data_IF_679761685841
#
_entry.id   IF_679761685841
#
_cell.length_a   1.000
_cell.length_b   1.000
_cell.length_c   1.000
_cell.angle_alpha   90.00
_cell.angle_beta   90.00
_cell.angle_gamma   90.00
#
_symmetry.space_group_name_H-M   'P 1'
#
loop_
_entity.id
_entity.type
_entity.pdbx_description
1 polymer ?
#
# COMPACT_ATOMS: atom_id res chain seq x y z
N UNK A 1 5.44 -37.20 18.05
CA UNK A 1 5.46 -38.21 16.77
C UNK A 1 4.22 -38.16 15.98
N UNK A 2 4.25 -38.39 14.92
CA UNK A 2 3.23 -38.78 13.60
C UNK A 2 2.06 -38.18 14.02
N UNK A 3 1.73 -37.35 12.99
CA UNK A 3 0.47 -37.29 11.69
C UNK A 3 -0.42 -38.65 11.59
N UNK A 4 -1.17 -38.60 11.56
CA UNK A 4 -2.15 -39.12 10.24
C UNK A 4 -3.43 -38.53 9.67
N UNK A 5 -3.06 -38.92 8.35
CA UNK A 5 -4.01 -38.39 7.40
C UNK A 5 -4.97 -40.00 7.30
N UNK A 6 -6.26 -39.98 6.34
CA UNK A 6 -7.00 -40.42 5.66
C UNK A 6 -7.92 -39.86 4.61
N UNK A 7 -7.70 -39.80 3.74
CA UNK A 7 -7.89 -40.72 2.68
C UNK A 7 -8.68 -41.66 2.24
N UNK A 8 -9.85 -41.65 1.60
CA UNK A 8 -10.03 -41.36 0.15
C UNK A 8 -11.28 -42.16 -0.51
N UNK A 9 -12.12 -41.82 -1.50
CA UNK A 9 -12.26 -42.38 -2.56
C UNK A 9 -13.71 -41.55 -3.46
N UNK A 10 -13.54 -41.57 -4.39
CA UNK A 10 -13.24 -42.59 -5.71
C UNK A 10 -14.81 -42.65 -6.59
N UNK A 11 -15.10 -42.33 -8.04
CA UNK A 11 -15.61 -43.32 -8.73
C UNK A 11 -15.68 -41.81 -10.07
N UNK A 12 -15.10 -41.55 -11.02
CA UNK A 12 -14.55 -42.01 -12.39
C UNK A 12 -15.79 -42.77 -13.76
N UNK A 13 -15.44 -41.97 -14.78
CA UNK A 13 -15.99 -42.29 -15.65
C UNK A 13 -15.10 -41.60 -16.77
N UNK A 14 -14.52 -42.37 -17.36
CA UNK A 14 -13.55 -42.56 -18.60
C UNK A 14 -14.19 -43.20 -19.77
N UNK A 15 -14.09 -42.38 -21.00
CA UNK A 15 -14.02 -42.58 -22.32
C UNK A 15 -14.28 -41.53 -23.58
N UNK A 16 -13.89 -40.77 -24.53
CA UNK A 16 -12.21 -41.35 -25.09
C UNK A 16 -12.32 -40.75 -26.20
N UNK A 17 -10.78 -39.70 -26.15
CA UNK A 17 -10.52 -39.54 -27.86
C UNK A 17 -11.39 -38.36 -28.84
N UNK A 18 -11.72 -37.50 -29.00
CA UNK A 18 -10.04 -36.70 -30.19
C UNK A 18 -10.08 -35.03 -30.46
N UNK A 19 -9.01 -34.76 -30.47
CA UNK A 19 -9.23 -33.56 -31.78
C UNK A 19 -9.03 -32.39 -30.84
N UNK A 20 -8.32 -31.29 -31.24
CA UNK A 20 -7.64 -30.17 -31.38
C UNK A 20 -7.31 -29.22 -30.17
N UNK A 21 -5.94 -29.18 -29.74
CA UNK A 21 -5.15 -27.97 -29.13
C UNK A 21 -6.11 -26.68 -29.66
N UNK A 22 -7.20 -26.23 -28.83
CA UNK A 22 -7.63 -24.67 -28.62
C UNK A 22 -6.97 -24.19 -27.62
N UNK A 23 -6.62 -23.18 -27.15
CA UNK A 23 -6.14 -22.53 -26.07
C UNK A 23 -7.74 -22.15 -26.00
N UNK A 24 -8.54 -22.38 -25.13
CA UNK A 24 -9.59 -21.41 -24.87
C UNK A 24 -9.18 -20.13 -24.16
N UNK A 25 -8.98 -19.46 -25.19
CA UNK A 25 -9.11 -17.73 -24.77
C UNK A 25 -9.98 -17.67 -23.12
N UNK A 26 -9.80 -17.32 -22.44
CA UNK A 26 -11.29 -17.24 -21.00
C UNK A 26 -11.05 -16.19 -21.34
N UNK A 27 -11.99 -15.53 -22.62
CA UNK A 27 -12.79 -14.36 -22.46
C UNK A 27 -13.34 -14.34 -21.27
N UNK A 28 -13.00 -13.62 -20.19
CA UNK A 28 -13.54 -13.03 -19.12
C UNK A 28 -13.68 -11.56 -19.78
N UNK A 29 -14.74 -11.68 -20.24
CA UNK A 29 -15.77 -10.05 -20.07
C UNK A 29 -15.46 -9.52 -18.55
N UNK A 30 -14.64 -9.05 -18.73
CA UNK A 30 -13.84 -8.03 -17.29
C UNK A 30 -15.03 -7.42 -16.99
N UNK A 31 -15.91 -7.57 -15.88
CA UNK A 31 -16.98 -6.84 -15.13
C UNK A 31 -16.89 -5.78 -14.89
N UNK A 32 -16.90 -4.69 -15.29
CA UNK A 32 -17.01 -3.16 -15.08
C UNK A 32 -17.44 -2.49 -13.32
N UNK A 33 -17.57 -3.94 -12.83
CA UNK A 33 -18.38 -3.18 -11.60
C UNK A 33 -17.39 -2.94 -10.40
N UNK A 34 -16.38 -2.63 -10.89
CA UNK A 34 -15.10 -1.78 -9.86
C UNK A 34 -13.98 -0.97 -10.90
N UNK A 35 -13.88 0.10 -11.34
CA UNK A 35 -13.10 0.24 -12.22
C UNK A 35 -12.16 1.03 -11.78
N UNK A 36 -12.21 0.88 -10.22
CA UNK A 36 -11.50 1.60 -8.89
C UNK A 36 -10.34 0.35 -8.54
N UNK A 37 -9.14 0.53 -8.90
CA UNK A 37 -8.02 -0.46 -8.77
C UNK A 37 -6.73 0.94 -8.22
N UNK A 38 -6.59 1.21 -6.83
CA UNK A 38 -4.71 1.05 -6.62
C UNK A 38 -4.26 2.53 -7.17
N UNK A 39 -4.88 3.76 -7.04
CA UNK A 39 -4.04 4.91 -7.14
C UNK A 39 -4.72 5.87 -6.10
N UNK A 40 -3.97 6.75 -5.38
CA UNK A 40 -4.20 6.90 -3.87
C UNK A 40 -5.56 8.23 -4.26
N UNK A 41 -5.63 9.19 -5.12
CA UNK A 41 -6.38 10.26 -5.47
C UNK A 41 -7.41 10.08 -6.95
N UNK A 42 -8.26 10.98 -6.66
CA UNK A 42 -8.92 11.20 -7.79
C UNK A 42 -8.61 11.84 -9.19
N UNK A 43 -7.48 12.48 -8.75
CA UNK A 43 -6.74 13.47 -9.90
C UNK A 43 -5.69 12.21 -10.45
N UNK A 44 -5.15 11.01 -9.64
CA UNK A 44 -4.19 9.99 -10.41
C UNK A 44 -5.55 9.27 -11.18
N UNK A 45 -6.25 8.99 -10.66
CA UNK A 45 -7.61 8.04 -11.22
C UNK A 45 -7.77 8.43 -12.37
N UNK A 46 -8.23 9.50 -12.50
CA UNK A 46 -8.70 10.77 -13.78
C UNK A 46 -7.74 10.84 -14.86
N UNK A 47 -6.33 10.98 -14.49
CA UNK A 47 -5.28 11.24 -15.01
C UNK A 47 -4.72 9.53 -16.02
N UNK A 48 -4.98 8.85 -15.28
CA UNK A 48 -4.82 7.33 -15.82
C UNK A 48 -6.03 7.41 -16.94
N UNK A 49 -7.24 7.19 -16.70
CA UNK A 49 -8.30 7.00 -17.71
C UNK A 49 -9.05 8.39 -17.51
N UNK A 50 -9.55 9.29 -18.61
CA UNK A 50 -10.75 9.95 -18.02
C UNK A 50 -11.80 9.94 -19.08
N UNK A 51 -12.63 8.07 -19.10
CA UNK A 51 -13.55 7.36 -19.37
C UNK A 51 -13.81 7.13 -17.77
N UNK A 52 -13.90 7.11 -16.85
CA UNK A 52 -14.09 6.87 -15.34
C UNK A 52 -15.86 7.23 -15.96
N UNK A 53 -16.71 6.17 -14.78
CA UNK A 53 -18.23 6.99 -14.95
C UNK A 53 -18.23 7.93 -14.14
N UNK A 54 -19.03 9.07 -14.48
CA UNK A 54 -19.21 10.21 -13.20
C UNK A 54 -19.87 10.09 -12.13
N UNK A 55 -20.68 8.76 -12.00
CA UNK A 55 -21.51 8.42 -10.99
C UNK A 55 -20.68 7.98 -9.97
N UNK A 56 -19.70 7.25 -10.47
CA UNK A 56 -18.87 6.08 -10.06
C UNK A 56 -17.70 6.92 -9.33
N UNK A 57 -17.13 8.41 -9.91
CA UNK A 57 -16.37 9.00 -9.37
C UNK A 57 -17.24 9.83 -8.27
N UNK A 58 -18.25 10.19 -8.93
CA UNK A 58 -18.65 10.78 -7.57
C UNK A 58 -19.01 10.48 -6.65
N UNK A 59 -19.81 9.07 -6.35
CA UNK A 59 -19.73 8.48 -4.96
C UNK A 59 -18.50 8.42 -4.34
N UNK A 60 -17.52 7.94 -4.78
CA UNK A 60 -16.12 7.52 -4.06
C UNK A 60 -15.15 8.91 -3.76
N UNK A 61 -15.34 9.95 -4.42
CA UNK A 61 -14.21 10.79 -4.57
C UNK A 61 -15.02 12.52 -4.42
N UNK A 62 -16.61 12.34 -4.42
CA UNK A 62 -17.61 13.59 -4.36
C UNK A 62 -17.64 14.77 -5.57
N UNK A 63 -18.30 15.77 -5.47
CA UNK A 63 -18.71 16.36 -6.31
C UNK A 63 -17.76 17.36 -7.25
N UNK A 64 -17.05 17.43 -6.29
CA UNK A 64 -15.37 18.24 -6.82
C UNK A 64 -14.69 17.28 -7.55
N UNK A 65 -14.47 15.75 -7.56
CA UNK A 65 -13.69 15.30 -8.66
C UNK A 65 -14.89 14.93 -10.52
N UNK A 66 -15.33 15.13 -10.10
CA UNK A 66 -16.63 15.20 -11.18
C UNK A 66 -16.18 16.55 -11.73
N UNK A 67 -15.78 17.25 -11.62
CA UNK A 67 -15.50 18.65 -11.76
C UNK A 67 -13.68 18.64 -12.40
N UNK A 68 -13.27 18.07 -11.65
CA UNK A 68 -12.04 17.02 -12.31
C UNK A 68 -11.68 16.72 -13.47
N UNK A 69 -12.56 15.50 -13.26
CA UNK A 69 -13.18 14.39 -14.51
C UNK A 69 -13.60 15.17 -15.92
N UNK A 70 -14.21 16.21 -15.79
CA UNK A 70 -14.50 16.84 -17.04
C UNK A 70 -13.73 17.65 -17.77
N UNK A 71 -12.58 18.16 -16.65
CA UNK A 71 -11.53 19.42 -17.24
C UNK A 71 -10.44 18.36 -17.88
N UNK A 72 -9.95 17.15 -17.09
CA UNK A 72 -9.01 16.10 -17.62
C UNK A 72 -9.75 15.42 -18.93
N UNK A 73 -11.29 15.55 -19.47
CA UNK A 73 -11.56 14.94 -20.56
C UNK A 73 -10.73 15.51 -21.79
N UNK A 74 -11.03 17.07 -21.22
CA UNK A 74 -10.58 17.94 -22.38
C UNK A 74 -9.21 18.33 -22.93
N UNK A 75 -8.01 17.83 -22.14
CA UNK A 75 -6.52 17.13 -22.56
C UNK A 75 -6.53 16.16 -23.24
N UNK A 76 -7.89 15.53 -23.09
CA UNK A 76 -7.32 14.35 -24.37
C UNK A 76 -8.59 14.34 -25.65
N UNK A 77 -7.70 13.47 -26.82
CA UNK A 77 -8.19 13.58 -27.41
C UNK A 77 -9.99 13.86 -27.78
N UNK A 78 -10.72 14.36 -28.97
CA UNK A 78 -12.42 14.13 -29.01
C UNK A 78 -12.39 12.97 -29.27
N UNK A 79 -13.54 12.11 -28.95
CA UNK A 79 -14.33 10.83 -28.50
C UNK A 79 -13.36 9.92 -27.89
N UNK A 80 -12.03 9.61 -27.59
CA UNK A 80 -11.50 9.22 -26.99
C UNK A 80 -12.63 7.97 -25.97
N UNK A 81 -13.41 8.63 -25.31
CA UNK A 81 -14.10 7.77 -24.43
C UNK A 81 -15.16 7.06 -25.28
N UNK A 82 -15.65 7.51 -26.49
CA UNK A 82 -17.04 6.58 -27.59
C UNK A 82 -16.32 5.76 -28.20
N UNK A 83 -14.78 5.71 -28.21
CA UNK A 83 -13.87 4.34 -29.43
C UNK A 83 -13.70 3.47 -28.26
N UNK A 84 -14.37 2.49 -28.48
CA UNK A 84 -14.45 0.90 -27.47
C UNK A 84 -12.99 0.11 -27.34
N UNK A 85 -12.68 0.44 -28.38
CA UNK A 85 -10.72 -0.03 -27.89
C UNK A 85 -10.14 0.84 -27.21
N UNK A 86 -10.24 1.99 -27.39
CA UNK A 86 -9.58 2.80 -27.06
C UNK A 86 -9.73 3.03 -25.44
N UNK A 87 -11.22 3.19 -25.22
CA UNK A 87 -11.57 3.16 -23.82
C UNK A 87 -11.45 2.04 -22.88
N UNK A 88 -11.63 0.78 -23.42
CA UNK A 88 -11.04 -0.54 -23.26
C UNK A 88 -9.75 -0.70 -22.79
N UNK A 89 -8.70 -0.12 -23.54
CA UNK A 89 -7.36 0.06 -23.36
C UNK A 89 -7.24 1.20 -21.80
N UNK A 90 -7.57 2.40 -22.11
CA UNK A 90 -7.53 3.04 -20.93
C UNK A 90 -8.32 2.75 -19.53
N UNK A 91 -9.11 1.86 -19.62
CA UNK A 91 -9.62 0.90 -18.37
C UNK A 91 -8.25 -0.17 -18.14
N UNK A 92 -7.57 -0.93 -18.77
CA UNK A 92 -6.78 -1.95 -19.21
C UNK A 92 -5.32 -0.92 -18.15
N UNK A 93 -5.22 -0.03 -18.61
CA UNK A 93 -3.90 0.93 -18.54
C UNK A 93 -4.08 1.11 -16.92
N UNK A 94 -5.58 1.38 -16.63
CA UNK A 94 -5.96 2.16 -14.82
C UNK A 94 -5.40 1.01 -14.46
N UNK A 95 -6.39 -0.41 -14.59
CA UNK A 95 -5.54 -1.21 -13.98
C UNK A 95 -4.46 -2.54 -13.71
N UNK A 96 -3.77 -1.79 -14.47
CA UNK A 96 -2.16 -2.62 -14.57
C UNK A 96 -1.56 -1.77 -13.92
N UNK A 97 -1.62 -0.30 -13.96
CA UNK A 97 -0.75 0.96 -13.36
C UNK A 97 -0.91 0.29 -12.14
N UNK A 98 -2.35 0.74 -11.67
CA UNK A 98 -2.70 0.80 -10.35
C UNK A 98 -1.96 -0.60 -9.62
N UNK A 99 -2.68 -1.93 -9.94
CA UNK A 99 -2.10 -2.76 -9.27
C UNK A 99 -0.46 -3.21 -9.74
N UNK A 100 -0.06 -2.44 -10.49
CA UNK A 100 1.57 -2.39 -10.49
C UNK A 100 2.03 -1.70 -9.53
N UNK A 101 1.51 -0.72 -9.16
CA UNK A 101 2.06 0.77 -8.28
C UNK A 101 1.09 -0.19 -7.03
N UNK A 102 0.79 -0.55 -6.77
CA UNK A 102 -0.07 -1.40 -5.12
C UNK A 102 1.23 -3.13 -4.85
N UNK A 103 1.66 -3.72 -5.94
CA UNK A 103 2.07 -4.72 -5.98
C UNK A 103 3.62 -4.80 -5.87
N UNK A 104 4.10 -3.21 -6.41
CA UNK A 104 5.51 -3.62 -6.63
C UNK A 104 6.66 -3.03 -5.49
N UNK A 105 7.66 -3.51 -5.31
CA UNK A 105 8.29 -3.04 -4.37
C UNK A 105 9.33 -1.69 -4.30
N UNK A 106 8.94 -0.95 -5.83
CA UNK A 106 9.32 0.72 -5.88
C UNK A 106 8.47 1.25 -6.42
N UNK A 107 7.30 1.29 -5.34
CA UNK A 107 5.68 2.52 -5.89
C UNK A 107 6.05 3.76 -6.40
N UNK A 108 7.34 4.16 -5.51
CA UNK A 108 7.35 5.78 -6.29
C UNK A 108 8.57 5.62 -7.42
N UNK A 109 9.33 4.78 -7.66
CA UNK A 109 9.75 4.89 -9.22
C UNK A 109 8.87 4.13 -9.85
N UNK A 110 7.95 3.40 -10.20
CA UNK A 110 6.67 2.86 -10.74
C UNK A 110 5.48 4.31 -10.78
N UNK A 111 5.49 4.95 -9.73
CA UNK A 111 4.17 5.89 -10.28
C UNK A 111 4.91 7.22 -10.67
N UNK A 112 6.42 7.33 -10.72
CA UNK A 112 7.18 8.31 -11.86
C UNK A 112 7.29 7.61 -13.21
N UNK A 113 7.49 6.41 -13.50
CA UNK A 113 7.34 5.80 -14.55
C UNK A 113 5.43 5.70 -15.75
N UNK A 114 4.49 5.30 -14.47
CA UNK A 114 3.45 5.43 -14.86
C UNK A 114 3.15 6.85 -15.45
N UNK A 115 3.17 7.54 -14.58
CA UNK A 115 3.30 9.45 -14.73
C UNK A 115 3.36 9.92 -16.43
N UNK A 116 4.85 9.16 -16.14
CA UNK A 116 5.58 9.62 -17.65
C UNK A 116 5.22 9.25 -19.12
N UNK A 117 4.85 7.58 -18.65
CA UNK A 117 4.10 7.27 -19.61
C UNK A 117 2.72 8.11 -20.09
N UNK A 118 1.89 8.20 -18.95
CA UNK A 118 0.79 8.96 -18.96
C UNK A 118 0.81 10.07 -19.49
N UNK A 119 1.69 11.12 -19.38
CA UNK A 119 2.16 12.23 -20.11
C UNK A 119 2.33 12.32 -21.44
N UNK A 120 3.18 11.15 -22.37
CA UNK A 120 2.95 10.74 -23.61
C UNK A 120 1.89 10.25 -24.15
N UNK A 121 0.58 9.63 -23.38
CA UNK A 121 -0.71 9.75 -24.32
C UNK A 121 -1.50 10.88 -23.91
N UNK A 122 -1.30 11.81 -22.92
CA UNK A 122 -1.96 13.31 -23.41
C UNK A 122 -1.19 13.94 -24.41
N UNK A 123 0.15 13.68 -25.10
CA UNK A 123 0.79 14.56 -25.64
C UNK A 123 -0.19 14.12 -27.10
N UNK A 124 -1.20 12.83 -27.18
CA UNK A 124 -1.60 12.91 -28.55
C UNK A 124 -2.97 13.80 -28.83
N UNK A 125 -3.05 13.93 -29.94
CA UNK A 125 -3.69 15.06 -30.51
C UNK A 125 -5.11 14.25 -31.35
N UNK A 126 -4.91 12.67 -31.15
CA UNK A 126 -6.14 12.28 -32.56
C UNK A 126 -6.15 10.92 -31.96
N UNK A 127 -7.37 10.60 -32.51
CA UNK A 127 -7.59 8.83 -31.98
C UNK A 127 -6.36 8.12 -32.47
N UNK A 128 -5.63 8.37 -33.93
CA UNK A 128 -4.86 7.45 -34.42
C UNK A 128 -3.51 6.90 -33.18
N UNK A 129 -3.22 8.22 -32.85
CA UNK A 129 -1.75 8.23 -32.38
C UNK A 129 -2.33 7.18 -30.55
N UNK A 130 -3.59 7.22 -30.12
CA UNK A 130 -3.52 6.67 -28.99
C UNK A 130 -4.08 5.64 -29.34
N UNK A 131 -4.43 4.84 -30.93
CA UNK A 131 -4.50 3.10 -30.45
C UNK A 131 -3.12 3.13 -30.97
N UNK A 132 -1.95 3.72 -31.61
CA UNK A 132 -0.96 3.46 -31.76
C UNK A 132 -0.10 3.55 -30.37
N UNK A 133 -0.40 4.41 -29.26
CA UNK A 133 0.99 4.11 -28.31
C UNK A 133 -0.15 3.08 -27.27
N UNK A 134 -1.17 3.20 -26.54
CA UNK A 134 -2.02 2.78 -25.54
C UNK A 134 -1.41 1.52 -25.41
N UNK A 135 -1.67 0.37 -26.65
CA UNK A 135 -1.81 -0.85 -26.50
C UNK A 135 -0.38 -1.07 -26.01
N UNK A 136 0.59 -0.70 -26.39
CA UNK A 136 2.06 -0.95 -25.81
C UNK A 136 2.47 -0.38 -24.35
N UNK A 137 1.72 0.49 -24.19
CA UNK A 137 1.70 0.89 -23.15
C UNK A 137 1.26 -0.08 -21.49
N UNK A 138 -0.23 -0.30 -21.92
CA UNK A 138 -1.06 -1.87 -21.56
C UNK A 138 -0.19 -2.88 -21.58
N UNK A 139 0.60 -3.03 -22.39
CA UNK A 139 0.99 -4.54 -22.42
C UNK A 139 2.58 -4.60 -21.43
N UNK A 140 3.20 -3.39 -21.52
CA UNK A 140 3.99 -2.51 -20.47
C UNK A 140 3.84 -2.79 -19.25
N UNK A 141 2.41 -2.50 -18.63
CA UNK A 141 1.97 -2.02 -17.26
C UNK A 141 2.21 -4.04 -16.86
N UNK A 142 0.95 -4.72 -17.39
CA UNK A 142 0.77 -6.33 -17.48
C UNK A 142 2.37 -6.81 -17.51
N UNK A 143 2.88 -7.12 -18.55
CA UNK A 143 4.04 -7.70 -18.54
C UNK A 143 5.16 -7.11 -16.57
N UNK A 144 5.13 -6.17 -16.51
CA UNK A 144 5.92 -5.69 -15.33
C UNK A 144 4.86 -6.17 -14.13
N UNK A 145 3.66 -6.42 -14.06
CA UNK A 145 2.75 -6.86 -12.98
C UNK A 145 2.77 -8.22 -12.98
N UNK A 146 2.98 -8.95 -14.04
CA UNK A 146 3.47 -10.39 -14.24
C UNK A 146 4.85 -11.07 -13.77
N UNK A 147 6.08 -9.82 -13.47
CA UNK A 147 6.82 -9.87 -12.89
C UNK A 147 6.93 -9.32 -11.86
N UNK A 148 5.99 -8.67 -11.55
CA UNK A 148 6.10 -8.48 -10.07
C UNK A 148 5.90 -9.75 -8.74
N UNK A 149 7.01 -10.20 -8.07
CA UNK A 149 6.64 -10.92 -7.05
C UNK A 149 5.24 -11.50 -6.34
N UNK A 150 4.75 -12.21 -6.71
CA UNK A 150 3.66 -12.78 -5.87
C UNK A 150 4.78 -12.92 -4.61
N UNK A 151 4.47 -12.41 -3.35
CA UNK A 151 5.24 -12.85 -2.12
C UNK A 151 4.10 -13.45 -1.41
N UNK A 152 4.84 -15.23 -1.22
CA UNK A 152 4.11 -16.34 -1.00
C UNK A 152 3.50 -15.70 0.60
N UNK A 153 3.15 -17.06 1.50
CA UNK A 153 3.19 -17.10 3.01
C UNK A 153 4.08 -16.84 3.76
N UNK A 154 5.34 -17.06 3.29
CA UNK A 154 6.28 -16.88 4.42
C UNK A 154 6.94 -15.71 3.91
N UNK A 155 6.18 -14.82 3.01
CA UNK A 155 6.79 -13.44 2.93
C UNK A 155 5.72 -11.92 3.50
N UNK A 156 5.09 -12.63 4.82
CA UNK A 156 4.10 -11.96 5.53
C UNK A 156 4.96 -10.81 5.71
N UNK A 157 4.25 -9.71 6.02
CA UNK A 157 4.35 -8.34 7.13
C UNK A 157 4.46 -9.06 8.13
N UNK A 158 6.13 -8.91 8.83
CA UNK A 158 5.92 -9.33 10.41
C UNK A 158 5.54 -7.91 11.26
N UNK A 159 5.05 -8.19 12.62
CA UNK A 159 4.78 -7.29 13.49
C UNK A 159 6.42 -6.59 13.70
N UNK A 160 6.06 -5.48 14.19
CA UNK A 160 7.55 -4.63 14.97
C UNK A 160 7.58 -5.12 15.89
N UNK A 161 6.30 -5.28 16.52
CA UNK A 161 5.99 -5.42 18.18
C UNK A 161 6.87 -7.03 18.60
N UNK A 162 7.56 -6.84 19.40
CA UNK A 162 8.01 -8.65 19.79
C UNK A 162 7.78 -8.97 21.50
N UNK A 163 8.25 -9.10 22.19
CA UNK A 163 8.07 -9.73 23.58
C UNK A 163 8.00 -8.58 24.32
N UNK A 164 7.46 -7.86 25.53
CA UNK A 164 7.50 -7.26 26.54
C UNK A 164 8.53 -7.84 27.23
N UNK A 165 9.78 -6.28 27.56
CA UNK A 165 10.68 -6.33 28.17
C UNK A 165 10.31 -6.48 29.85
N UNK A 166 10.97 -8.01 30.47
CA UNK A 166 10.61 -7.63 31.84
C UNK A 166 11.01 -7.01 32.76
N UNK A 167 12.40 -6.40 32.56
CA UNK A 167 13.41 -5.13 33.34
C UNK A 167 13.84 -4.21 32.44
N UNK A 168 13.09 -3.26 32.12
CA UNK A 168 13.35 -2.07 31.10
C UNK A 168 14.30 -1.27 31.37
N UNK A 169 14.02 -0.76 33.08
CA UNK A 169 15.76 0.04 33.51
C UNK A 169 16.90 -0.85 33.70
N UNK A 170 17.21 -1.86 33.17
CA UNK A 170 18.31 -2.62 33.02
C UNK A 170 18.81 -2.90 31.68
N UNK A 171 17.49 -3.09 31.00
CA UNK A 171 18.21 -3.30 29.43
C UNK A 171 18.63 -1.97 28.31
N UNK A 172 17.46 -0.66 29.23
CA UNK A 172 17.50 0.44 28.56
C UNK A 172 18.37 1.51 29.43
N UNK A 173 19.66 1.30 29.80
CA UNK A 173 20.58 2.27 30.33
C UNK A 173 21.24 2.96 29.63
N UNK A 174 20.98 4.17 29.71
CA UNK A 174 21.24 5.19 29.24
C UNK A 174 20.34 6.02 28.48
N UNK A 175 18.61 5.56 28.45
CA UNK A 175 17.55 5.95 28.20
C UNK A 175 17.38 7.54 28.98
N UNK A 176 17.02 8.64 28.23
CA UNK A 176 16.67 9.84 28.92
C UNK A 176 14.97 9.75 28.61
N UNK A 177 14.55 10.06 30.07
CA UNK A 177 13.20 10.51 30.17
C UNK A 177 12.56 12.30 30.40
N UNK A 178 11.72 12.56 30.18
CA UNK A 178 10.37 11.92 29.41
C UNK A 178 11.19 11.79 27.49
N UNK A 179 10.25 11.10 27.40
CA UNK A 179 10.26 10.44 25.37
C UNK A 179 9.55 12.10 24.92
N UNK A 180 9.54 12.16 23.83
CA UNK A 180 9.33 13.54 22.93
C UNK A 180 7.45 13.49 23.40
N UNK A 181 7.03 14.28 23.90
CA UNK A 181 5.22 14.07 23.96
C UNK A 181 4.88 13.60 25.06
N UNK A 182 5.76 12.48 25.95
CA UNK A 182 5.39 11.56 26.71
C UNK A 182 4.09 11.82 27.87
N UNK A 183 4.84 12.80 28.32
CA UNK A 183 3.62 13.73 29.40
C UNK A 183 2.19 14.02 28.62
N UNK A 184 2.29 14.45 28.00
CA UNK A 184 0.90 14.89 27.33
C UNK A 184 0.41 13.39 26.66
N UNK A 185 0.87 12.37 25.88
CA UNK A 185 0.22 11.44 25.87
C UNK A 185 0.15 10.54 26.64
N UNK A 186 0.99 10.00 27.44
CA UNK A 186 1.07 9.24 28.48
C UNK A 186 0.21 9.60 30.03
N UNK A 187 -0.16 10.63 30.08
CA UNK A 187 -0.10 11.11 31.66
C UNK A 187 0.74 11.03 32.85
N UNK A 188 2.14 10.79 32.08
CA UNK A 188 3.26 11.28 33.31
C UNK A 188 4.82 11.05 32.11
N UNK A 189 5.86 11.34 33.31
CA UNK A 189 7.17 11.80 32.48
C UNK A 189 7.74 10.59 33.16
N UNK A 190 7.43 9.40 33.61
CA UNK A 190 8.41 8.33 34.11
C UNK A 190 8.39 6.97 33.19
N UNK A 191 9.33 5.99 33.85
CA UNK A 191 9.48 4.80 33.19
C UNK A 191 8.18 3.97 33.12
N UNK A 192 7.67 4.20 34.50
CA UNK A 192 6.10 3.70 34.84
C UNK A 192 5.07 3.80 34.25
N UNK A 193 5.33 4.98 33.62
CA UNK A 193 4.32 5.61 32.30
C UNK A 193 3.58 4.72 30.97
N UNK A 194 4.84 4.08 30.81
CA UNK A 194 5.23 3.26 29.20
C UNK A 194 5.28 1.69 29.44
N UNK A 195 5.21 0.83 28.24
CA UNK A 195 5.56 -0.52 28.52
C UNK A 195 6.32 -0.76 27.21
N UNK A 196 7.35 -1.09 27.56
CA UNK A 196 8.38 -1.41 26.33
C UNK A 196 8.49 -2.93 25.98
N UNK A 197 8.63 -3.31 24.56
CA UNK A 197 8.69 -4.15 23.97
C UNK A 197 9.85 -4.60 22.97
N UNK A 198 10.44 -5.67 22.91
CA UNK A 198 11.47 -5.99 21.92
C UNK A 198 11.05 -5.95 20.77
N UNK A 199 11.66 -5.40 19.73
CA UNK A 199 11.54 -5.65 18.06
C UNK A 199 12.02 -6.76 17.04
N UNK A 200 10.76 -6.83 16.53
CA UNK A 200 11.75 -7.68 15.33
C UNK A 200 12.67 -7.27 14.01
N UNK A 201 13.49 -5.72 14.33
CA UNK A 201 13.67 -5.02 13.65
C UNK A 201 14.93 -5.34 13.65
N UNK A 202 15.87 -6.16 12.27
CA UNK A 202 17.25 -6.48 12.10
C UNK A 202 18.34 -5.87 11.31
N UNK A 203 18.46 -5.19 12.00
CA UNK A 203 19.67 -4.29 11.32
C UNK A 203 21.06 -4.11 11.68
N UNK A 204 22.08 -4.26 11.32
CA UNK A 204 23.19 -4.89 11.84
C UNK A 204 24.15 -3.94 12.52
N UNK A 205 24.95 -3.88 13.78
CA UNK A 205 25.14 -2.96 14.82
C UNK A 205 23.81 -2.40 15.62
N UNK A 206 22.83 -2.62 15.61
CA UNK A 206 21.89 -1.66 16.02
C UNK A 206 20.80 -2.49 16.84
N UNK A 207 20.70 -1.69 17.98
CA UNK A 207 19.71 -2.46 19.03
C UNK A 207 18.44 -1.58 18.90
N UNK A 208 17.08 -2.41 18.89
CA UNK A 208 15.96 -1.62 18.71
C UNK A 208 15.01 -1.74 20.01
N UNK A 209 14.10 -0.97 20.12
CA UNK A 209 12.93 -1.17 21.39
C UNK A 209 12.21 -0.33 20.71
N UNK A 210 10.60 -0.92 20.95
CA UNK A 210 9.18 -0.64 20.92
C UNK A 210 9.00 0.06 22.54
N UNK A 211 8.27 1.25 22.13
CA UNK A 211 7.69 1.93 23.23
C UNK A 211 6.20 2.06 22.80
N UNK A 212 5.13 1.82 24.01
CA UNK A 212 4.29 2.27 24.19
C UNK A 212 3.38 3.18 25.44
N UNK A 213 2.66 3.89 25.41
CA UNK A 213 1.98 4.27 26.72
C UNK A 213 1.55 3.11 27.38
N UNK A 214 1.41 3.19 28.82
CA UNK A 214 0.84 2.08 29.17
C UNK A 214 -0.38 2.32 29.58
N UNK A 215 -1.13 3.44 29.57
CA UNK A 215 -2.57 3.89 29.59
C UNK A 215 -2.47 4.30 27.85
N UNK A 216 -4.13 3.92 27.74
CA UNK A 216 -4.92 4.45 26.68
C UNK A 216 -5.75 5.26 26.81
N UNK A 217 -5.11 6.59 26.72
CA UNK A 217 -5.98 8.28 26.43
C UNK A 217 -6.44 7.86 25.29
N UNK A 218 -6.74 7.13 24.58
CA UNK A 218 -7.17 7.70 22.87
C UNK A 218 -6.29 8.12 22.03
N UNK A 219 -5.26 8.31 22.72
CA UNK A 219 -3.87 9.17 21.63
C UNK A 219 -3.15 7.75 21.63
N UNK A 220 -2.86 6.37 21.63
CA UNK A 220 -1.95 5.30 21.32
C UNK A 220 -0.79 6.11 20.31
N UNK A 221 0.01 6.38 21.27
CA UNK A 221 1.33 7.04 21.14
C UNK A 221 2.42 6.00 20.94
N UNK A 222 3.18 5.71 19.77
CA UNK A 222 4.08 4.75 20.05
C UNK A 222 5.58 4.83 19.37
N UNK A 223 6.27 5.06 20.44
CA UNK A 223 8.08 5.05 20.19
C UNK A 223 8.62 4.12 19.49
N UNK A 224 9.98 3.72 18.69
CA UNK A 224 10.74 3.30 18.03
C UNK A 224 11.91 3.67 18.82
N UNK A 225 12.73 3.35 19.52
CA UNK A 225 13.97 3.97 20.29
C UNK A 225 15.06 2.99 19.23
N UNK A 226 15.93 3.61 19.41
CA UNK A 226 17.31 2.63 18.66
C UNK A 226 18.34 3.34 19.25
N UNK A 227 19.68 2.61 19.48
CA UNK A 227 20.87 2.57 19.91
C UNK A 227 21.52 1.46 19.06
N UNK A 228 22.69 2.12 18.74
CA UNK A 228 23.87 2.03 17.57
C UNK A 228 24.78 1.58 18.21
N UNK A 229 25.26 1.33 19.36
CA UNK A 229 25.80 0.02 19.92
C UNK A 229 26.53 1.54 21.00
N UNK A 230 26.14 2.52 20.81
CA UNK A 230 26.91 3.91 22.01
C UNK A 230 25.73 3.76 23.48
N UNK A 231 26.05 4.36 24.20
CA UNK A 231 24.78 4.64 25.56
C UNK A 231 23.68 5.51 25.61
N UNK A 232 23.74 5.82 24.27
CA UNK A 232 22.27 6.42 24.41
C UNK A 232 21.43 6.04 23.37
N UNK A 233 19.87 6.04 24.35
CA UNK A 233 19.03 5.50 23.16
C UNK A 233 18.25 7.08 22.89
N UNK A 234 17.57 6.84 21.06
CA UNK A 234 17.53 8.14 20.39
C UNK A 234 16.04 7.45 19.59
N UNK A 235 14.70 8.46 19.87
CA UNK A 235 13.52 8.08 19.26
C UNK A 235 13.91 8.03 17.79
N UNK A 236 13.77 7.46 16.89
CA UNK A 236 13.95 7.11 15.59
C UNK A 236 12.40 6.88 14.97
N UNK A 237 11.61 7.01 15.63
CA UNK A 237 10.22 6.73 15.39
C UNK A 237 9.22 7.47 16.56
N UNK A 238 8.05 8.57 16.49
CA UNK A 238 7.58 9.39 17.06
C UNK A 238 6.00 9.40 16.56
N UNK A 239 5.33 8.84 16.83
CA UNK A 239 4.18 8.52 16.18
C UNK A 239 2.83 8.07 16.45
N UNK A 240 1.34 8.31 16.62
CA UNK A 240 0.44 7.73 16.42
C UNK A 240 0.05 6.29 16.27
N UNK A 241 -0.26 5.53 16.15
CA UNK A 241 -0.11 4.17 16.06
C UNK A 241 -0.94 3.60 17.06
N UNK A 242 -1.80 1.94 16.57
CA UNK A 242 -2.32 1.29 16.89
C UNK A 242 -1.51 -0.24 16.52
N UNK A 243 -0.95 -0.27 15.61
CA UNK A 243 0.04 -1.10 15.33
C UNK A 243 1.23 -0.87 14.07
N UNK A 244 2.17 -1.46 14.07
CA UNK A 244 3.36 -1.03 12.95
C UNK A 244 3.77 -2.68 12.65
N UNK A 245 4.29 -2.66 11.39
CA UNK A 245 4.59 -3.83 10.30
C UNK A 245 5.71 -3.81 9.72
N UNK A 246 6.72 -4.63 9.67
CA UNK A 246 8.06 -4.70 8.62
C UNK A 246 7.57 -4.78 8.05
N UNK A 247 7.89 -4.28 6.69
CA UNK A 247 7.07 -4.96 5.36
C UNK A 247 8.61 -5.78 4.70
N UNK A 248 8.03 -6.54 3.71
CA UNK A 248 9.14 -7.16 2.96
C UNK A 248 10.20 -6.16 2.19
N UNK A 249 10.07 -4.96 2.01
CA UNK A 249 10.36 -4.18 1.29
C UNK A 249 11.93 -3.45 2.09
N UNK A 250 12.89 -3.82 1.65
CA UNK A 250 14.06 -3.19 2.15
C UNK A 250 14.54 -2.29 1.16
N UNK A 251 14.76 -0.84 1.57
CA UNK A 251 15.42 0.48 1.22
C UNK A 251 16.40 0.77 2.30
N UNK A 252 18.19 0.32 1.52
CA UNK A 252 18.77 0.66 2.56
C UNK A 252 19.40 -0.46 3.42
N UNK A 253 20.14 -0.83 4.26
CA UNK A 253 20.60 -1.35 5.53
C UNK A 253 19.29 -1.00 6.55
N UNK A 254 18.04 -0.42 6.29
CA UNK A 254 16.67 -0.65 7.34
C UNK A 254 15.64 -0.79 6.35
N UNK A 255 14.71 -1.60 6.55
CA UNK A 255 13.47 -2.21 6.59
C UNK A 255 12.36 -0.85 6.01
N UNK A 256 11.37 -1.27 5.74
CA UNK A 256 10.04 -0.08 5.46
C UNK A 256 9.53 -0.70 6.83
N UNK A 257 8.63 0.25 7.23
CA UNK A 257 7.85 0.30 8.50
C UNK A 257 6.23 0.78 7.68
N UNK A 258 5.53 -0.46 7.60
CA UNK A 258 3.45 0.64 7.53
C UNK A 258 3.32 0.43 9.03
N UNK A 259 2.54 1.60 9.66
CA UNK A 259 2.52 1.87 10.86
C UNK A 259 0.30 1.78 10.37
N UNK A 260 -0.47 1.61 11.42
CA UNK A 260 -1.79 1.53 11.27
C UNK A 260 -2.00 2.20 12.57
N UNK A 261 -3.34 2.97 12.28
CA UNK A 261 -3.92 3.86 13.36
C UNK A 261 -5.75 3.69 12.96
N UNK A 262 -6.41 3.08 13.73
CA UNK A 262 -7.72 2.76 13.64
C UNK A 262 -8.24 4.73 13.81
N UNK A 263 -9.02 4.68 12.85
CA UNK A 263 -9.92 6.09 13.61
C UNK A 263 -11.70 5.57 12.92
N UNK A 264 -12.21 6.36 13.63
CA UNK A 264 -13.67 6.59 13.12
C UNK A 264 -14.61 6.41 12.31
N UNK A 265 -13.75 6.75 10.83
CA UNK A 265 -13.97 6.95 9.48
C UNK A 265 -12.83 6.23 8.79
N UNK A 266 -12.12 4.83 9.31
CA UNK A 266 -11.58 4.18 8.18
C UNK A 266 -9.78 3.82 9.27
N UNK A 267 -9.05 3.27 8.55
CA UNK A 267 -7.66 2.99 9.57
C UNK A 267 -6.84 3.80 8.54
N UNK A 268 -5.99 4.40 8.81
CA UNK A 268 -5.16 5.47 8.54
C UNK A 268 -3.53 4.21 8.62
N UNK A 269 -3.39 4.41 7.02
CA UNK A 269 -1.96 3.51 6.77
C UNK A 269 -1.09 4.52 6.72
N UNK A 270 0.40 4.34 7.66
CA UNK A 270 1.30 5.40 7.10
C UNK A 270 2.43 4.25 6.38
N UNK A 271 3.24 4.87 5.33
CA UNK A 271 4.42 4.35 4.89
C UNK A 271 5.59 5.11 5.04
N UNK A 272 6.69 4.23 6.24
CA UNK A 272 7.97 5.21 6.50
C UNK A 272 9.16 4.08 6.42
N UNK A 273 9.70 4.98 6.10
CA UNK A 273 11.20 4.88 5.49
C UNK A 273 11.95 5.41 6.25
N UNK A 274 13.40 4.67 6.17
CA UNK A 274 14.60 5.39 7.23
C UNK A 274 15.45 6.32 6.70
N UNK A 275 15.24 7.80 6.47
CA UNK A 275 16.09 8.61 6.01
C UNK A 275 16.79 9.89 7.30
N UNK A 276 17.79 10.31 7.42
CA UNK A 276 18.39 10.99 8.11
C UNK A 276 18.55 11.09 9.42
N UNK A 277 18.89 9.32 9.91
CA UNK A 277 18.93 8.93 11.01
C UNK A 277 17.53 8.59 11.63
N UNK A 278 16.41 8.55 10.76
CA UNK A 278 15.18 8.63 11.21
C UNK A 278 13.99 8.16 10.19
N UNK A 279 12.51 7.38 10.71
CA UNK A 279 12.05 7.26 9.95
C UNK A 279 11.38 8.23 9.69
N UNK A 280 11.13 8.52 8.67
CA UNK A 280 10.06 9.34 7.98
C UNK A 280 9.17 8.95 7.11
N UNK A 281 8.03 9.74 7.48
CA UNK A 281 6.78 9.43 6.54
C UNK A 281 6.97 9.82 4.87
N UNK A 282 6.52 8.42 4.25
CA UNK A 282 6.98 8.38 2.22
C UNK A 282 5.19 8.93 2.00
N UNK A 283 4.40 7.63 2.50
CA UNK A 283 3.17 7.94 2.01
C UNK A 283 2.13 7.40 2.88
N UNK A 284 0.95 8.43 2.91
CA UNK A 284 -0.15 8.08 3.85
C UNK A 284 -1.60 7.96 3.30
N UNK A 285 -2.12 6.90 3.64
CA UNK A 285 -3.32 6.81 3.12
C UNK A 285 -4.60 6.16 4.43
N UNK A 286 -5.84 6.55 3.76
CA UNK A 286 -6.70 6.70 5.17
C UNK A 286 -7.36 4.95 3.72
N UNK A 287 -7.30 4.29 4.67
CA UNK A 287 -8.59 2.88 4.50
C UNK A 287 -9.90 2.99 4.83
N UNK A 288 -10.60 2.68 4.09
CA UNK A 288 -12.32 3.02 4.29
C UNK A 288 -12.32 1.18 3.81
N UNK A 289 -13.53 0.78 4.78
CA UNK A 289 -14.16 -0.11 3.96
C UNK A 289 -15.94 0.00 3.58
N UNK A 290 -15.84 -0.51 2.44
CA UNK A 290 -17.52 -0.14 1.76
C UNK A 290 -18.69 -1.04 2.73
N UNK A 291 -19.69 -1.26 2.08
CA UNK A 291 -20.79 -1.84 2.48
C UNK A 291 -20.67 -3.35 2.13
N UNK A 292 -19.86 -3.19 1.44
CA UNK A 292 -19.26 -5.11 0.40
C UNK A 292 -18.08 -4.92 1.06
N UNK A 293 -17.40 -5.05 2.25
CA UNK A 293 -16.25 -5.22 2.94
C UNK A 293 -14.77 -4.64 1.69
N UNK A 294 -15.14 -4.21 0.74
CA UNK A 294 -13.75 -3.89 -0.01
C UNK A 294 -13.34 -3.03 0.63
N UNK A 295 -11.61 -2.45 0.64
CA UNK A 295 -11.38 -1.66 1.13
C UNK A 295 -10.75 -1.08 0.49
N UNK A 296 -11.06 0.42 0.52
CA UNK A 296 -10.65 1.70 -0.40
C UNK A 296 -9.35 2.55 0.32
N UNK A 297 -8.48 2.81 -0.44
CA UNK A 297 -7.44 3.52 0.16
C UNK A 297 -7.49 5.45 -1.02
N UNK A 298 -7.31 6.26 0.18
CA UNK A 298 -7.48 7.52 -0.42
C UNK A 298 -6.40 8.18 0.46
N UNK A 299 -5.16 8.46 -0.41
CA UNK A 299 -4.25 9.41 -0.03
C UNK A 299 -4.28 10.98 0.70
N UNK A 300 -3.98 11.00 1.75
CA UNK A 300 -4.51 12.50 2.34
C UNK A 300 -3.79 13.07 2.45
N UNK A 301 -3.52 14.77 1.46
CA UNK A 301 -3.39 15.62 1.26
C UNK A 301 -2.63 15.94 2.51
N UNK A 302 -1.02 16.58 2.81
CA UNK A 302 -0.87 17.42 4.13
C UNK A 302 -1.77 18.49 4.37
N UNK A 303 -2.39 18.60 4.97
CA UNK A 303 -2.91 20.00 5.79
C UNK A 303 -2.12 21.24 5.76
#
# INVERSE_FOLDING_TARGET
MLVKWCRAMLLAGFAVMSGMYLPVASSQVISFANPFVGVGSAQQEIALNPCLPETDVRNQFGAGAVQQLQQALNQWPANVCTDPLIARNLADWLYNSSALIAKTDRPLVMADIVQTRTRVLLACRDLKCMRDKLPAMVDWAKTNLDRTPVYGLDDQPSSVEGALLSLPRLSLRGLDLPLPGQQKFCGGGTIDDLNFFSTNLKVSGKAYVLVKCKVDNGERKSWILENDGGKDWRAVVDLRSSSMQIGTLRRNNHPIISSYLEETGGTRVRILSYQDNSYQEMLRFLVVEDRSKLGHAFEIENR
#
